data_IF_727678059991
#
_entry.id   IF_727678059991
#
_cell.length_a   1.000
_cell.length_b   1.000
_cell.length_c   1.000
_cell.angle_alpha   90.00
_cell.angle_beta   90.00
_cell.angle_gamma   90.00
#
_symmetry.space_group_name_H-M   'P 1'
#
loop_
_entity.id
_entity.type
_entity.pdbx_description
1 polymer ?
#
# COMPACT_ATOMS: atom_id res chain seq x y z
N UNK A 1 -40.45 -9.00 7.17
CA UNK A 1 -39.75 -9.64 7.75
C UNK A 1 -38.10 -8.83 8.58
N UNK A 2 -37.27 -9.24 9.16
CA UNK A 2 -36.11 -8.13 9.50
C UNK A 2 -35.11 -8.79 8.00
N UNK A 3 -34.92 -7.51 7.15
CA UNK A 3 -34.05 -7.26 6.14
C UNK A 3 -32.50 -7.80 6.50
N UNK A 4 -31.44 -8.74 6.02
CA UNK A 4 -30.26 -8.88 6.66
C UNK A 4 -29.64 -9.19 5.37
N UNK A 5 -28.97 -8.11 4.97
CA UNK A 5 -28.30 -7.57 3.46
C UNK A 5 -26.98 -7.52 3.80
N UNK A 6 -25.79 -8.11 2.82
CA UNK A 6 -24.90 -7.71 2.86
C UNK A 6 -24.37 -5.96 2.34
N UNK A 7 -23.58 -5.39 2.43
CA UNK A 7 -23.11 -4.16 1.98
C UNK A 7 -23.48 -3.91 0.30
N UNK A 8 -22.62 -5.19 -0.11
CA UNK A 8 -22.81 -5.47 -1.53
C UNK A 8 -24.33 -5.79 -2.16
N UNK A 9 -25.12 -6.65 -1.57
CA UNK A 9 -26.40 -6.77 -2.15
C UNK A 9 -27.67 -5.28 -1.83
N UNK A 10 -26.79 -4.57 -0.75
CA UNK A 10 -27.61 -3.41 -0.56
C UNK A 10 -27.13 -2.50 -1.64
N UNK A 11 -25.88 -2.34 -2.21
CA UNK A 11 -25.48 -1.47 -3.14
C UNK A 11 -26.18 -1.79 -4.25
N UNK A 12 -25.97 -3.16 -4.52
CA UNK A 12 -26.76 -3.76 -5.59
C UNK A 12 -28.32 -3.10 -5.98
N UNK A 13 -29.02 -3.65 -5.02
CA UNK A 13 -30.61 -2.63 -4.72
C UNK A 13 -30.55 -1.76 -5.08
N UNK A 14 -29.42 -0.62 -4.42
CA UNK A 14 -29.58 0.94 -4.28
C UNK A 14 -29.38 1.31 -6.38
N UNK A 15 -28.03 0.79 -6.24
CA UNK A 15 -27.63 0.97 -7.80
C UNK A 15 -29.13 0.72 -9.04
N UNK A 16 -29.55 -0.72 -8.60
CA UNK A 16 -30.72 -1.06 -9.63
C UNK A 16 -32.28 0.07 -9.42
N UNK A 17 -32.41 0.50 -8.56
CA UNK A 17 -33.57 0.88 -8.21
C UNK A 17 -33.61 2.89 -8.28
N UNK A 18 -32.08 2.96 -8.66
CA UNK A 18 -31.96 4.89 -9.13
C UNK A 18 -30.80 4.79 -9.80
N UNK A 19 -30.91 4.05 -11.27
CA UNK A 19 -29.65 3.87 -12.07
C UNK A 19 -29.34 4.61 -13.17
N UNK A 20 -30.32 6.39 -13.27
CA UNK A 20 -30.39 7.26 -13.56
C UNK A 20 -29.41 8.03 -12.98
N UNK A 21 -29.56 8.24 -11.44
CA UNK A 21 -29.15 9.38 -10.28
C UNK A 21 -27.83 8.78 -10.30
N UNK A 22 -27.55 7.29 -10.46
CA UNK A 22 -26.18 6.76 -10.65
C UNK A 22 -25.43 6.89 -11.89
N UNK A 23 -26.17 7.27 -12.65
CA UNK A 23 -25.51 8.06 -14.33
C UNK A 23 -24.75 6.59 -15.15
N UNK A 24 -26.08 5.85 -15.11
CA UNK A 24 -25.84 4.51 -15.74
C UNK A 24 -26.41 4.23 -16.71
N UNK A 25 -25.49 4.04 -18.03
CA UNK A 25 -25.98 3.70 -19.20
C UNK A 25 -26.85 2.68 -19.20
N UNK A 26 -28.35 2.79 -20.61
CA UNK A 26 -29.55 1.81 -20.22
C UNK A 26 -28.87 0.53 -21.12
N UNK A 27 -29.17 -0.68 -19.82
CA UNK A 27 -28.64 -1.61 -20.46
C UNK A 27 -27.39 -2.39 -19.68
N UNK A 28 -26.63 -1.49 -18.49
CA UNK A 28 -25.62 -1.91 -17.85
C UNK A 28 -26.20 -2.93 -17.09
N UNK A 29 -25.01 -3.82 -16.51
CA UNK A 29 -25.09 -5.12 -16.06
C UNK A 29 -24.08 -5.39 -15.00
N UNK A 30 -24.21 -6.14 -13.77
CA UNK A 30 -23.34 -6.58 -12.58
C UNK A 30 -22.75 -7.88 -13.62
N UNK A 31 -21.64 -8.08 -13.04
CA UNK A 31 -20.49 -9.02 -13.68
C UNK A 31 -20.65 -10.24 -12.70
N UNK A 32 -20.66 -11.45 -12.80
CA UNK A 32 -20.75 -12.49 -12.10
C UNK A 32 -19.04 -12.65 -12.31
N UNK A 33 -18.53 -13.58 -11.46
CA UNK A 33 -17.25 -13.85 -11.27
C UNK A 33 -16.17 -14.51 -12.49
N UNK A 34 -17.19 -15.23 -12.82
CA UNK A 34 -16.99 -15.99 -14.33
C UNK A 34 -16.99 -14.86 -15.34
N UNK A 35 -17.86 -14.33 -15.32
CA UNK A 35 -17.30 -12.93 -16.36
C UNK A 35 -16.23 -11.73 -16.08
N UNK A 36 -16.39 -11.75 -14.80
CA UNK A 36 -14.91 -10.56 -14.40
C UNK A 36 -13.92 -11.42 -14.63
N UNK A 37 -13.48 -12.47 -14.67
CA UNK A 37 -12.47 -13.67 -14.82
C UNK A 37 -12.14 -13.91 -16.39
N UNK A 38 -12.59 -13.84 -16.97
CA UNK A 38 -12.83 -13.99 -18.86
C UNK A 38 -12.38 -12.31 -18.89
N UNK A 39 -13.38 -10.99 -18.65
CA UNK A 39 -12.87 -9.68 -18.76
C UNK A 39 -11.55 -9.44 -18.55
N UNK A 40 -11.20 -9.51 -17.31
CA UNK A 40 -9.71 -9.89 -17.09
C UNK A 40 -8.61 -10.34 -18.10
N UNK A 41 -8.65 -11.20 -18.52
CA UNK A 41 -7.95 -12.34 -19.50
C UNK A 41 -7.63 -11.40 -20.71
N UNK A 42 -9.38 -11.00 -21.25
CA UNK A 42 -9.44 -10.22 -22.47
C UNK A 42 -8.59 -8.58 -22.75
N UNK A 43 -9.08 -8.09 -21.56
CA UNK A 43 -7.64 -6.69 -20.83
C UNK A 43 -6.83 -7.04 -20.96
N UNK A 44 -5.94 -8.03 -20.09
CA UNK A 44 -5.04 -8.31 -20.40
C UNK A 44 -4.21 -8.56 -21.44
N UNK A 45 -4.70 -9.50 -22.62
CA UNK A 45 -4.19 -9.82 -23.76
C UNK A 45 -4.22 -8.81 -24.71
N UNK A 46 -5.53 -7.71 -25.03
CA UNK A 46 -5.19 -6.50 -25.34
C UNK A 46 -4.29 -5.77 -24.59
N UNK A 47 -3.92 -5.18 -23.33
CA UNK A 47 -2.98 -4.91 -23.02
C UNK A 47 -1.67 -5.15 -23.68
N UNK A 48 -1.25 -6.57 -23.89
CA UNK A 48 0.35 -6.91 -24.07
C UNK A 48 0.07 -6.75 -25.93
N UNK A 49 -0.52 -7.41 -26.63
CA UNK A 49 -1.14 -7.05 -28.37
C UNK A 49 -0.68 -5.28 -28.66
N UNK A 50 -2.02 -4.56 -27.85
CA UNK A 50 -1.36 -3.15 -27.72
C UNK A 50 0.15 -2.90 -27.36
N UNK A 51 0.96 -3.01 -26.61
CA UNK A 51 2.31 -2.72 -26.20
C UNK A 51 2.82 -3.67 -27.26
N UNK A 52 2.81 -5.29 -27.65
CA UNK A 52 3.43 -5.32 -28.87
C UNK A 52 3.58 -4.05 -30.05
N UNK A 53 2.37 -4.19 -30.84
CA UNK A 53 2.30 -2.89 -31.69
C UNK A 53 2.60 -1.75 -31.65
N UNK A 54 2.62 -1.35 -30.52
CA UNK A 54 3.47 0.24 -30.01
C UNK A 54 4.74 -0.01 -30.16
N UNK A 55 5.17 -1.18 -29.60
CA UNK A 55 6.85 -1.03 -29.46
C UNK A 55 7.19 -0.71 -28.31
N UNK A 56 6.13 -0.88 -27.09
CA UNK A 56 6.14 -0.18 -25.71
C UNK A 56 6.97 -1.25 -25.01
N UNK A 57 8.11 -1.45 -25.07
CA UNK A 57 9.57 -2.32 -24.23
C UNK A 57 9.54 -1.93 -23.68
N UNK A 58 8.97 -0.60 -22.42
CA UNK A 58 9.04 -0.58 -21.26
C UNK A 58 7.64 -0.73 -20.43
N UNK A 59 6.71 -1.10 -21.29
CA UNK A 59 5.34 -1.95 -20.48
C UNK A 59 5.68 -4.14 -20.98
N UNK A 60 5.79 -4.20 -21.71
CA UNK A 60 6.68 -5.59 -22.04
C UNK A 60 7.52 -5.98 -20.91
N UNK A 61 9.02 -5.51 -20.94
CA UNK A 61 9.97 -5.29 -20.15
C UNK A 61 9.45 -5.58 -18.30
N UNK A 62 7.96 -5.12 -17.95
CA UNK A 62 7.56 -4.63 -16.70
C UNK A 62 7.09 -5.84 -16.57
N UNK A 63 5.97 -6.46 -17.68
CA UNK A 63 5.41 -7.27 -17.63
C UNK A 63 6.39 -9.64 -17.69
N UNK A 64 7.11 -8.90 -18.44
CA UNK A 64 8.67 -9.99 -18.11
C UNK A 64 9.20 -10.10 -16.70
N UNK A 65 9.22 -8.89 -15.88
CA UNK A 65 9.96 -8.49 -14.77
C UNK A 65 9.29 -8.82 -13.60
N UNK A 66 7.96 -9.29 -13.71
CA UNK A 66 6.71 -9.15 -12.70
C UNK A 66 6.78 -10.72 -12.67
N UNK A 67 6.38 -11.33 -14.34
CA UNK A 67 6.10 -12.80 -14.31
C UNK A 67 7.19 -13.95 -14.00
N UNK A 68 8.34 -13.22 -14.32
CA UNK A 68 9.69 -13.96 -14.45
C UNK A 68 9.87 -14.30 -12.41
N UNK A 69 9.07 -13.41 -11.78
CA UNK A 69 9.66 -13.14 -9.91
C UNK A 69 8.65 -14.14 -9.20
N UNK A 70 7.10 -14.17 -9.99
CA UNK A 70 6.17 -14.38 -9.42
C UNK A 70 5.57 -15.80 -9.70
N UNK A 71 4.41 -16.29 -9.25
CA UNK A 71 3.78 -17.71 -9.77
C UNK A 71 2.72 -16.92 -10.72
N UNK A 72 2.36 -18.06 -11.85
CA UNK A 72 1.62 -17.24 -12.93
C UNK A 72 0.50 -16.76 -12.42
N UNK A 73 -0.14 -17.09 -11.23
CA UNK A 73 -1.68 -16.26 -10.74
C UNK A 73 -1.46 -15.45 -10.12
N UNK A 74 -0.07 -14.58 -10.02
CA UNK A 74 0.21 -13.32 -8.91
C UNK A 74 0.00 -12.31 -9.95
N UNK A 75 0.03 -12.36 -11.41
CA UNK A 75 -0.09 -11.18 -12.23
C UNK A 75 -1.62 -10.94 -12.60
N UNK A 76 -2.29 -12.03 -12.74
CA UNK A 76 -3.98 -11.87 -12.64
C UNK A 76 -4.57 -11.13 -11.01
N UNK A 77 -4.08 -11.30 -10.07
CA UNK A 77 -4.23 -11.10 -8.88
C UNK A 77 -3.74 -9.56 -8.42
N UNK A 78 -2.94 -9.29 -8.69
CA UNK A 78 -2.53 -7.89 -9.14
C UNK A 78 -2.93 -6.91 -9.44
N UNK A 79 -3.27 -7.35 -11.06
CA UNK A 79 -4.11 -6.39 -11.86
C UNK A 79 -5.40 -6.09 -11.55
N UNK A 80 -6.18 -7.04 -10.97
CA UNK A 80 -7.39 -6.95 -10.04
C UNK A 80 -7.27 -6.14 -8.83
N UNK A 81 -6.36 -5.88 -7.82
CA UNK A 81 -6.23 -5.17 -7.19
C UNK A 81 -5.75 -4.11 -7.60
N UNK A 82 -5.10 -3.50 -8.81
CA UNK A 82 -4.59 -2.67 -9.21
C UNK A 82 -6.16 -1.64 -10.32
N UNK A 83 -6.85 -3.13 -10.61
CA UNK A 83 -8.09 -2.20 -11.06
C UNK A 83 -9.10 -1.57 -9.54
N UNK A 84 -9.00 -2.66 -8.93
CA UNK A 84 -9.83 -1.74 -7.20
C UNK A 84 -9.44 -0.95 -7.04
N UNK A 85 -8.21 -0.30 -7.05
CA UNK A 85 -7.49 1.25 -6.46
C UNK A 85 -7.45 2.10 -7.47
N UNK A 86 -8.75 2.45 -7.67
CA UNK A 86 -9.21 3.56 -8.73
C UNK A 86 -8.86 4.51 -8.35
N UNK A 87 -9.16 5.22 -7.29
CA UNK A 87 -8.08 6.51 -6.81
C UNK A 87 -6.70 6.40 -7.27
N UNK A 88 -5.86 5.53 -6.60
CA UNK A 88 -4.77 5.43 -7.13
C UNK A 88 -4.10 6.10 -9.32
N UNK A 89 -5.10 5.96 -9.92
CA UNK A 89 -5.22 6.18 -10.97
C UNK A 89 -5.87 6.92 -11.82
N UNK A 90 -6.43 7.72 -10.91
CA UNK A 90 -7.61 8.70 -11.55
C UNK A 90 -7.36 10.04 -10.48
N UNK A 91 -7.50 11.23 -10.99
CA UNK A 91 -7.65 12.77 -10.22
C UNK A 91 -6.62 13.62 -9.88
N UNK A 92 -6.00 13.96 -8.87
CA UNK A 92 -5.55 15.05 -8.14
C UNK A 92 -4.32 14.27 -7.55
N UNK A 93 -3.31 14.39 -7.74
CA UNK A 93 -2.33 13.19 -7.04
C UNK A 93 -2.09 11.37 -7.61
N UNK A 94 -2.90 11.49 -9.20
CA UNK A 94 -2.60 10.37 -9.19
C UNK A 94 -1.59 9.48 -9.75
N UNK A 95 -0.89 8.16 -9.51
CA UNK A 95 0.19 7.85 -10.11
C UNK A 95 0.14 7.89 -11.65
N UNK A 96 1.43 8.38 -12.43
CA UNK A 96 1.26 8.34 -13.85
C UNK A 96 2.27 8.01 -14.38
N UNK A 97 2.43 7.72 -15.74
CA UNK A 97 3.68 7.19 -15.85
C UNK A 97 4.49 8.74 -16.61
N UNK A 98 5.77 8.48 -16.49
CA UNK A 98 7.04 7.38 -16.17
C UNK A 98 6.50 7.57 -14.00
N UNK A 99 6.89 6.40 -13.39
CA UNK A 99 6.42 6.53 -12.10
C UNK A 99 7.79 6.22 -11.54
N UNK A 100 8.75 5.91 -11.75
CA UNK A 100 10.24 5.62 -11.45
C UNK A 100 10.84 7.07 -10.35
N UNK A 101 10.50 7.55 -10.70
CA UNK A 101 10.85 8.77 -10.10
C UNK A 101 10.05 8.86 -8.63
N UNK A 102 9.03 8.53 -8.99
CA UNK A 102 8.06 9.02 -7.60
C UNK A 102 8.00 7.59 -6.76
N UNK A 103 8.55 6.52 -7.34
CA UNK A 103 8.59 5.50 -6.33
C UNK A 103 9.99 5.40 -5.93
N UNK A 104 11.05 5.77 -6.46
CA UNK A 104 12.23 5.59 -5.58
C UNK A 104 12.23 7.37 -4.07
N UNK A 105 11.53 8.40 -4.75
CA UNK A 105 11.16 9.44 -3.55
C UNK A 105 10.35 8.59 -2.48
N UNK A 106 9.32 7.94 -2.88
CA UNK A 106 8.22 6.99 -2.03
C UNK A 106 9.11 5.84 -0.67
N UNK A 107 10.52 5.20 -1.59
CA UNK A 107 11.36 4.54 -1.06
C UNK A 107 12.41 5.66 -0.10
N UNK A 108 12.16 6.62 -0.06
CA UNK A 108 13.21 7.55 0.53
C UNK A 108 14.58 7.34 0.07
N UNK A 109 15.00 7.49 -1.40
CA UNK A 109 15.95 7.67 -2.44
C UNK A 109 15.66 9.32 -2.90
N UNK A 110 16.62 9.17 -3.74
CA UNK A 110 16.82 10.74 -4.74
C UNK A 110 15.75 10.35 -5.82
N UNK A 111 15.35 10.83 -6.88
CA UNK A 111 14.36 11.00 -7.72
C UNK A 111 15.41 10.51 -8.49
N UNK A 112 16.35 10.49 -9.14
CA UNK A 112 17.33 10.18 -10.02
C UNK A 112 18.37 9.19 -9.86
N UNK A 113 17.76 8.60 -8.69
CA UNK A 113 19.07 7.67 -7.74
C UNK A 113 19.04 6.29 -8.95
N UNK A 114 20.39 6.32 -9.54
CA UNK A 114 20.44 4.73 -9.97
C UNK A 114 22.28 4.23 -9.71
N UNK A 115 22.77 3.64 -10.23
CA UNK A 115 23.97 2.77 -10.20
C UNK A 115 25.15 3.49 -9.36
N UNK A 116 25.35 4.53 -9.76
CA UNK A 116 26.12 5.78 -9.30
C UNK A 116 25.89 6.39 -7.69
N UNK A 117 24.74 5.98 -7.27
CA UNK A 117 24.29 6.21 -6.41
C UNK A 117 24.32 5.32 -5.47
N UNK A 118 23.83 4.73 -5.73
CA UNK A 118 23.86 3.35 -4.93
C UNK A 118 25.53 2.73 -4.47
N UNK A 119 26.49 2.88 -5.11
CA UNK A 119 27.96 2.94 -5.19
C UNK A 119 29.11 4.12 -4.70
N UNK A 120 28.12 4.91 -5.00
CA UNK A 120 28.63 6.30 -4.24
C UNK A 120 30.00 6.02 -3.20
N UNK A 121 29.52 5.47 -2.13
CA UNK A 121 29.96 5.33 -1.10
C UNK A 121 31.52 4.52 -1.17
N UNK A 122 31.71 3.73 -2.49
CA UNK A 122 32.78 3.01 -2.59
C UNK A 122 33.93 4.16 -2.96
N UNK A 123 33.44 5.25 -2.96
CA UNK A 123 34.26 6.29 -3.88
C UNK A 123 35.50 6.64 -3.19
N UNK A 124 36.36 6.74 -3.72
CA UNK A 124 38.04 6.93 -3.18
C UNK A 124 37.88 8.32 -1.86
N UNK A 125 37.44 9.09 -2.46
CA UNK A 125 36.79 10.67 -1.62
C UNK A 125 35.74 10.63 -0.19
N UNK A 126 35.09 9.40 -0.78
CA UNK A 126 34.02 9.00 0.32
C UNK A 126 34.32 7.82 1.43
N UNK A 127 34.49 6.49 0.63
CA UNK A 127 35.27 5.37 0.95
C UNK A 127 36.37 6.06 2.85
N UNK A 128 36.11 5.14 3.60
CA UNK A 128 36.88 5.26 4.77
C UNK A 128 37.98 4.49 4.62
N UNK A 129 39.02 4.79 3.51
CA UNK A 129 39.89 4.41 3.19
C UNK A 129 41.34 4.63 4.56
N UNK A 130 41.08 5.77 5.02
CA UNK A 130 41.67 5.58 6.40
C UNK A 130 42.11 4.62 7.71
N UNK A 131 40.82 4.49 8.00
CA UNK A 131 40.50 2.97 8.85
C UNK A 131 40.85 1.71 8.32
N UNK A 132 40.89 1.43 7.29
CA UNK A 132 41.93 0.60 6.26
C UNK A 132 43.55 0.47 6.53
N UNK A 133 43.99 1.83 6.30
CA UNK A 133 45.66 2.11 6.73
C UNK A 133 45.99 2.11 8.20
N UNK A 134 45.11 2.66 8.92
CA UNK A 134 45.27 2.08 10.49
C UNK A 134 45.04 0.68 11.13
N UNK A 135 44.26 0.05 9.76
CA UNK A 135 44.34 -1.45 10.15
C UNK A 135 45.51 -2.21 9.60
N UNK A 136 46.68 -1.76 8.67
CA UNK A 136 47.75 -2.24 7.94
C UNK A 136 48.65 -2.79 9.08
N UNK A 137 49.24 -1.44 9.91
CA UNK A 137 50.25 -2.09 10.56
C UNK A 137 49.84 -3.19 12.06
N UNK A 138 48.91 -3.65 12.51
CA UNK A 138 48.20 -4.80 13.23
C UNK A 138 48.85 -5.49 12.47
N UNK A 139 47.87 -5.87 11.67
CA UNK A 139 48.07 -7.34 10.58
C UNK A 139 49.40 -7.27 9.85
N UNK A 140 49.78 -6.61 9.50
CA UNK A 140 51.67 -7.03 9.38
C UNK A 140 52.36 -7.02 10.73
N UNK A 141 52.22 -6.60 11.37
CA UNK A 141 52.86 -7.58 12.81
C UNK A 141 52.52 -8.97 13.39
N UNK A 142 51.31 -9.38 13.21
CA UNK A 142 50.62 -10.60 13.23
C UNK A 142 51.00 -11.65 12.26
N UNK A 143 51.27 -11.00 10.96
CA UNK A 143 52.09 -12.07 10.20
C UNK A 143 51.91 -13.35 9.54
N UNK A 144 50.59 -13.87 9.88
CA UNK A 144 49.24 -15.02 9.23
C UNK A 144 48.89 -14.92 7.45
N UNK A 145 48.60 -16.30 7.50
CA UNK A 145 48.26 -16.12 6.27
C UNK A 145 46.86 -15.73 6.26
N UNK A 146 46.04 -15.60 7.50
CA UNK A 146 44.24 -14.79 7.79
C UNK A 146 44.82 -13.59 7.19
N UNK A 147 46.02 -12.73 7.94
CA UNK A 147 46.88 -11.45 8.17
C UNK A 147 46.94 -10.72 6.08
N UNK A 148 47.78 -11.97 5.81
CA UNK A 148 48.04 -11.81 4.17
C UNK A 148 47.16 -11.52 3.28
N UNK A 149 45.80 -12.41 3.60
CA UNK A 149 44.70 -12.26 2.64
C UNK A 149 43.80 -11.35 2.92
N UNK A 150 44.19 -10.48 4.01
CA UNK A 150 43.18 -9.12 4.47
C UNK A 150 44.39 -8.18 4.42
N UNK A 151 45.58 -8.15 3.81
CA UNK A 151 46.44 -6.86 3.68
C UNK A 151 46.68 -7.01 2.15
N UNK A 152 46.14 -8.04 1.76
CA UNK A 152 46.15 -8.46 -0.27
C UNK A 152 45.14 -7.67 -0.30
N UNK A 153 43.72 -7.93 -0.09
CA UNK A 153 42.53 -7.21 -0.27
C UNK A 153 43.17 -5.61 -0.18
N UNK A 154 42.75 -5.15 1.05
CA UNK A 154 43.52 -3.92 1.50
C UNK A 154 44.08 -2.41 0.63
N UNK A 155 44.97 -3.43 0.36
CA UNK A 155 46.20 -2.62 -0.43
C UNK A 155 45.85 -2.93 -1.68
N UNK A 156 45.10 -3.61 -2.60
CA UNK A 156 44.85 -3.73 -3.63
C UNK A 156 43.84 -2.38 -3.92
N UNK A 157 42.60 -2.63 -2.99
CA UNK A 157 42.15 -1.98 -2.88
C UNK A 157 41.89 -0.22 -3.06
N UNK A 158 42.79 -0.39 -2.07
CA UNK A 158 43.81 1.01 -1.83
C UNK A 158 44.25 1.99 -2.77
N UNK A 159 44.83 0.64 -4.09
CA UNK A 159 45.03 1.38 -5.66
C UNK A 159 44.03 1.33 -6.55
N UNK A 160 42.78 1.04 -6.18
CA UNK A 160 41.86 0.82 -7.22
C UNK A 160 40.97 2.34 -7.56
N UNK A 161 40.93 2.71 -8.67
CA UNK A 161 39.73 3.66 -8.99
C UNK A 161 38.16 3.17 -8.56
N UNK A 162 37.59 4.34 -8.73
CA UNK A 162 35.89 3.86 -8.30
C UNK A 162 35.27 3.27 -8.94
N UNK A 163 35.33 2.85 -10.34
CA UNK A 163 34.68 1.81 -11.27
C UNK A 163 35.45 0.04 -10.94
N UNK A 164 36.93 0.07 -10.73
CA UNK A 164 36.89 -1.23 -9.91
C UNK A 164 36.89 -1.02 -8.55
N UNK A 165 36.79 -0.31 -7.45
CA UNK A 165 36.05 -0.57 -6.54
C UNK A 165 34.77 -0.94 -6.16
N UNK A 166 33.85 -1.05 -7.03
CA UNK A 166 32.69 -1.61 -6.96
C UNK A 166 32.69 -2.77 -7.62
N UNK A 167 33.97 -3.27 -8.71
CA UNK A 167 33.72 -4.90 -8.74
C UNK A 167 34.64 -5.59 -7.41
N UNK A 168 35.40 -4.93 -6.77
CA UNK A 168 36.32 -5.18 -5.61
C UNK A 168 35.73 -5.37 -4.47
N UNK A 169 34.76 -4.93 -4.25
CA UNK A 169 33.69 -4.61 -2.98
C UNK A 169 33.02 -6.03 -2.48
N UNK A 170 33.00 -6.70 -2.97
CA UNK A 170 33.00 -8.36 -2.63
C UNK A 170 34.06 -9.12 -1.82
N UNK A 171 35.21 -8.34 -2.26
CA UNK A 171 36.11 -8.94 -1.45
C UNK A 171 36.47 -9.10 0.21
N UNK A 172 36.02 -7.64 0.69
CA UNK A 172 35.57 -7.38 1.94
C UNK A 172 35.30 -8.95 2.64
N UNK A 173 34.11 -9.48 2.12
CA UNK A 173 33.57 -10.68 2.42
C UNK A 173 34.36 -11.76 2.75
N UNK A 174 34.44 -12.46 4.14
CA UNK A 174 34.98 -13.55 3.96
C UNK A 174 36.78 -13.68 4.16
N UNK A 175 37.22 -11.87 4.41
CA UNK A 175 38.37 -11.54 4.87
C UNK A 175 38.47 -10.32 6.12
N UNK A 176 38.70 -9.04 5.91
CA UNK A 176 38.05 -8.19 6.86
C UNK A 176 36.79 -8.52 7.44
N UNK A 177 35.58 -8.65 6.92
CA UNK A 177 34.46 -9.05 7.63
C UNK A 177 33.81 -10.46 7.32
N UNK A 178 32.73 -11.18 7.68
CA UNK A 178 32.37 -12.39 7.75
C UNK A 178 31.73 -12.39 6.43
N UNK A 179 31.13 -13.52 5.90
CA UNK A 179 29.90 -13.62 5.03
C UNK A 179 28.72 -13.09 5.21
N UNK A 180 28.49 -13.14 6.23
CA UNK A 180 27.09 -11.88 6.35
C UNK A 180 27.21 -10.21 6.96
N UNK A 181 28.87 -9.73 6.37
CA UNK A 181 29.36 -8.57 7.01
C UNK A 181 29.26 -8.34 8.04
N UNK A 182 29.39 -8.73 9.03
CA UNK A 182 29.90 -8.25 10.56
C UNK A 182 31.28 -8.48 10.86
N UNK A 183 32.06 -7.54 11.55
CA UNK A 183 33.53 -7.75 11.67
C UNK A 183 33.99 -8.93 11.87
N UNK A 184 34.86 -9.07 10.76
CA UNK A 184 35.41 -10.99 11.36
C UNK A 184 36.46 -11.00 12.69
N UNK A 185 35.66 -11.75 13.52
CA UNK A 185 36.33 -12.38 14.68
C UNK A 185 37.62 -13.36 14.65
N UNK A 186 37.75 -13.70 13.36
CA UNK A 186 39.45 -14.36 13.31
C UNK A 186 40.56 -14.01 13.75
N UNK A 187 40.57 -12.12 13.49
CA UNK A 187 41.64 -11.37 13.17
C UNK A 187 41.79 -10.85 15.12
N UNK A 188 41.81 -12.01 15.97
CA UNK A 188 42.19 -12.32 17.51
C UNK A 188 43.26 -11.32 17.71
N UNK A 189 44.48 -11.26 16.95
CA UNK A 189 45.40 -10.80 17.61
C UNK A 189 45.80 -9.16 17.23
N UNK A 190 45.39 -8.67 16.26
CA UNK A 190 44.97 -7.53 15.53
C UNK A 190 44.11 -6.56 16.81
N UNK A 191 43.12 -7.34 16.68
CA UNK A 191 41.99 -6.96 17.78
C UNK A 191 42.69 -7.09 19.25
N UNK A 192 43.22 -7.73 19.63
CA UNK A 192 43.61 -7.23 21.21
C UNK A 192 45.07 -6.35 21.20
N UNK A 193 45.72 -6.00 19.89
CA UNK A 193 46.75 -5.08 20.30
C UNK A 193 46.30 -3.75 19.86
N UNK A 194 45.75 -3.52 19.03
CA UNK A 194 45.42 -2.76 18.80
C UNK A 194 43.83 -1.92 19.12
N UNK A 195 43.79 -1.44 20.23
CA UNK A 195 42.25 -0.90 20.38
C UNK A 195 40.91 0.03 19.92
N UNK A 196 41.79 0.13 18.26
CA UNK A 196 40.90 1.06 17.62
C UNK A 196 40.37 0.13 16.39
N UNK A 197 41.35 -1.14 16.08
CA UNK A 197 40.74 -2.45 15.29
C UNK A 197 39.63 -2.62 15.14
N UNK A 198 38.79 -2.88 16.13
CA UNK A 198 37.73 -3.20 15.97
C UNK A 198 36.33 -1.93 15.38
N UNK A 199 36.52 -0.30 15.90
CA UNK A 199 35.52 0.59 15.74
C UNK A 199 36.38 0.49 14.31
N UNK A 200 37.43 0.18 13.21
CA UNK A 200 38.27 0.99 12.00
C UNK A 200 37.15 -0.77 11.40
N UNK A 201 36.87 -1.70 12.13
CA UNK A 201 36.37 -3.14 11.22
C UNK A 201 35.00 -2.57 11.23
N UNK A 202 34.44 -1.81 12.50
CA UNK A 202 33.01 -1.65 11.81
C UNK A 202 32.46 -0.91 11.06
N UNK A 203 33.28 0.55 11.25
CA UNK A 203 33.44 1.33 9.90
C UNK A 203 33.72 1.00 8.55
N UNK A 204 34.54 -0.09 8.29
CA UNK A 204 34.57 -0.93 6.95
C UNK A 204 33.14 -1.40 6.81
N UNK A 205 32.94 -2.05 7.50
CA UNK A 205 31.05 -3.25 7.91
C UNK A 205 29.99 -1.93 7.31
N UNK A 206 30.02 -1.00 7.48
CA UNK A 206 28.74 -0.04 7.53
C UNK A 206 29.14 0.57 6.47
N UNK A 207 30.03 1.04 5.92
CA UNK A 207 30.24 1.40 4.33
C UNK A 207 30.13 0.17 3.59
N UNK A 208 30.15 -0.92 3.90
CA UNK A 208 29.75 -1.87 2.35
C UNK A 208 28.60 -2.00 2.48
N UNK A 209 27.87 -2.33 3.71
CA UNK A 209 26.51 -2.25 4.71
C UNK A 209 25.72 -1.53 3.77
N UNK A 210 25.92 -0.06 3.90
CA UNK A 210 25.26 1.32 3.30
C UNK A 210 24.95 0.69 1.51
N UNK A 211 26.05 0.61 1.17
CA UNK A 211 26.17 0.19 -0.39
C UNK A 211 25.30 -1.27 -0.64
N UNK A 212 25.08 -2.25 -0.33
CA UNK A 212 24.12 -2.95 -0.27
C UNK A 212 22.78 -2.58 0.26
N UNK A 213 22.42 -2.17 0.92
CA UNK A 213 21.22 -1.30 1.35
C UNK A 213 20.55 -0.43 0.38
N UNK A 214 21.62 0.21 -0.28
CA UNK A 214 21.15 1.03 -1.55
C UNK A 214 21.00 0.15 -2.54
N UNK A 215 21.85 -0.85 -3.26
CA UNK A 215 21.85 -1.50 -4.39
C UNK A 215 20.13 -2.37 -4.29
N UNK A 216 19.56 -2.86 -2.69
CA UNK A 216 18.45 -3.81 -2.56
C UNK A 216 17.51 -2.75 -2.60
N UNK A 217 17.53 -1.27 -2.32
CA UNK A 217 16.48 -0.36 -2.24
C UNK A 217 16.55 0.16 -4.20
N UNK A 218 17.33 0.24 -4.84
CA UNK A 218 17.18 0.29 -6.16
C UNK A 218 16.41 -1.09 -7.18
N UNK A 219 17.32 -2.27 -6.46
CA UNK A 219 16.07 -3.52 -7.14
C UNK A 219 14.73 -3.72 -6.70
N UNK A 220 14.53 -3.17 -5.62
CA UNK A 220 12.95 -2.70 -5.17
C UNK A 220 12.10 -1.96 -5.88
N UNK A 221 13.13 -0.67 -6.08
CA UNK A 221 12.32 0.93 -7.02
C UNK A 221 11.95 -0.20 -7.99
N UNK A 222 12.77 -0.94 -8.81
CA UNK A 222 12.73 -1.66 -9.80
C UNK A 222 11.28 -2.35 -10.16
N UNK A 223 11.29 -3.40 -9.15
CA UNK A 223 9.74 -3.83 -9.18
C UNK A 223 8.72 -3.89 -9.01
N UNK A 224 8.58 -2.28 -7.50
CA UNK A 224 7.54 -1.74 -7.56
C UNK A 224 7.33 -0.88 -8.83
N UNK A 225 8.15 -0.24 -9.53
CA UNK A 225 7.93 0.08 -10.67
C UNK A 225 7.27 -0.21 -11.41
N UNK A 226 8.04 -1.26 -11.68
CA UNK A 226 7.13 -2.36 -12.87
C UNK A 226 5.61 -2.64 -12.74
N UNK A 227 5.31 -3.09 -11.04
CA UNK A 227 4.51 -3.41 -10.94
C UNK A 227 2.99 -2.50 -11.20
N UNK A 228 3.24 -1.30 -10.28
CA UNK A 228 2.65 0.20 -10.64
C UNK A 228 2.34 0.30 -12.26
N UNK A 229 3.35 0.47 -13.02
CA UNK A 229 2.98 0.45 -14.41
C UNK A 229 2.17 -0.37 -15.45
N UNK A 230 2.30 -1.54 -14.70
CA UNK A 230 1.33 -2.98 -15.34
C UNK A 230 -0.19 -2.64 -15.08
N UNK A 231 0.40 -2.28 -13.52
CA UNK A 231 -0.87 -2.31 -12.99
C UNK A 231 -2.13 -1.03 -13.07
N UNK A 232 -1.16 -0.05 -13.38
CA UNK A 232 -1.80 1.39 -14.08
C UNK A 232 -2.58 0.66 -15.27
N UNK A 233 -1.87 0.78 -16.29
CA UNK A 233 -2.00 0.39 -17.84
C UNK A 233 -3.06 -0.62 -17.96
N UNK A 234 -3.17 -1.79 -16.89
CA UNK A 234 -4.61 -2.63 -16.83
C UNK A 234 -5.76 -1.42 -16.33
N UNK A 235 -5.60 -1.03 -14.73
CA UNK A 235 -6.77 -0.37 -14.14
C UNK A 235 -7.80 0.74 -15.23
N UNK A 236 -6.73 1.19 -16.25
CA UNK A 236 -7.11 2.40 -17.06
C UNK A 236 -8.11 1.39 -18.30
N UNK A 237 -7.76 0.08 -19.08
CA UNK A 237 -8.17 -0.57 -20.13
C UNK A 237 -9.53 -0.89 -19.24
N UNK A 238 -8.99 -1.90 -17.90
CA UNK A 238 -10.20 -2.58 -17.02
C UNK A 238 -11.54 -1.81 -16.83
N UNK A 239 -11.29 -0.17 -17.45
CA UNK A 239 -12.28 1.11 -16.76
C UNK A 239 -13.01 0.80 -17.90
N UNK A 240 -12.34 1.28 -18.99
CA UNK A 240 -12.78 1.92 -19.94
C UNK A 240 -13.38 0.28 -21.16
N UNK A 241 -13.07 -0.95 -20.85
CA UNK A 241 -13.72 -1.50 -20.97
C UNK A 241 -14.89 -2.29 -20.65
N UNK A 242 -15.11 -1.76 -19.00
CA UNK A 242 -16.61 -1.74 -18.54
C UNK A 242 -17.30 -0.81 -19.13
N UNK A 243 -16.57 0.35 -19.31
CA UNK A 243 -17.93 1.62 -19.38
C UNK A 243 -18.35 0.88 -20.92
N UNK A 244 -17.71 0.67 -21.86
CA UNK A 244 -18.06 0.27 -22.86
C UNK A 244 -18.58 -0.70 -22.96
N UNK A 245 -19.04 -2.20 -22.07
CA UNK A 245 -19.59 -2.58 -22.37
C UNK A 245 -20.70 -3.05 -21.41
N UNK A 246 -21.07 -1.83 -20.47
CA UNK A 246 -22.01 -1.30 -19.33
C UNK A 246 -21.93 -2.58 -18.31
N UNK A 247 -20.92 -2.81 -18.43
CA UNK A 247 -20.29 -3.86 -16.80
C UNK A 247 -20.17 -2.94 -15.79
N UNK A 248 -20.46 -3.73 -14.63
CA UNK A 248 -20.29 -3.55 -12.95
C UNK A 248 -19.68 -4.43 -12.57
N UNK A 249 -18.33 -3.99 -11.65
CA UNK A 249 -17.99 -5.14 -10.89
C UNK A 249 -18.72 -4.98 -9.17
N UNK A 250 -18.25 -5.88 -8.34
CA UNK A 250 -18.87 -5.19 -6.84
C UNK A 250 -18.29 -4.15 -6.35
N UNK A 251 -16.69 -3.57 -6.54
CA UNK A 251 -16.40 -2.49 -6.36
C UNK A 251 -16.72 -1.19 -6.77
N UNK A 252 -17.43 -1.18 -7.99
CA UNK A 252 -18.14 -0.76 -8.56
C UNK A 252 -19.02 -0.20 -8.20
N UNK A 253 -20.17 -1.20 -7.90
CA UNK A 253 -21.41 -1.08 -6.89
C UNK A 253 -21.27 -0.22 -6.21
N UNK A 254 -20.10 -0.17 -4.84
CA UNK A 254 -19.81 0.71 -3.55
C UNK A 254 -19.54 1.58 -3.78
N UNK A 255 -18.96 1.66 -4.76
CA UNK A 255 -18.17 3.61 -5.03
C UNK A 255 -19.61 3.92 -5.19
N UNK A 256 -19.97 3.53 -6.65
CA UNK A 256 -21.45 4.34 -7.01
C UNK A 256 -22.40 4.91 -5.79
N UNK A 257 -22.83 3.26 -5.04
CA UNK A 257 -23.52 3.64 -4.11
C UNK A 257 -23.38 4.41 -2.97
N UNK A 258 -21.65 4.58 -2.97
CA UNK A 258 -21.16 5.93 -1.91
C UNK A 258 -21.52 6.86 -2.58
N UNK A 259 -21.23 7.38 -3.77
CA UNK A 259 -21.02 8.39 -4.74
C UNK A 259 -22.72 9.03 -4.39
N UNK A 260 -23.84 7.98 -5.16
CA UNK A 260 -25.05 8.49 -5.22
C UNK A 260 -25.53 8.78 -3.53
N UNK A 261 -25.40 8.49 -2.50
CA UNK A 261 -25.71 8.74 -1.22
C UNK A 261 -25.09 9.98 -0.71
N UNK A 262 -23.78 10.28 -1.03
CA UNK A 262 -22.83 11.20 -0.85
C UNK A 262 -22.89 12.74 -1.54
N UNK A 263 -22.96 12.59 -2.77
CA UNK A 263 -22.20 13.83 -3.78
C UNK A 263 -23.64 14.14 -4.51
N UNK A 264 -24.44 13.00 -4.86
CA UNK A 264 -25.53 13.43 -6.01
C UNK A 264 -26.86 14.31 -5.59
N UNK A 265 -27.57 15.34 -6.69
CA UNK A 265 -28.10 16.19 -6.70
C UNK A 265 -29.49 15.35 -5.85
N UNK A 266 -29.34 14.12 -6.52
CA UNK A 266 -30.35 13.40 -5.28
C UNK A 266 -30.34 12.47 -4.38
N UNK A 267 -29.15 12.97 -4.18
CA UNK A 267 -28.48 12.44 -2.58
C UNK A 267 -29.36 12.82 -1.11
N UNK A 268 -30.09 13.46 -1.23
CA UNK A 268 -31.13 13.97 0.21
C UNK A 268 -32.26 12.80 -0.40
N UNK A 269 -32.96 13.42 -1.18
CA UNK A 269 -34.12 12.84 -1.27
C UNK A 269 -34.19 10.96 -1.62
N UNK A 270 -33.31 10.89 -2.09
CA UNK A 270 -32.69 9.00 -1.99
C UNK A 270 -32.42 9.07 -0.44
N UNK A 271 -31.79 9.15 0.50
CA UNK A 271 -31.54 9.17 1.77
C UNK A 271 -32.99 9.35 2.56
N UNK A 272 -33.97 10.45 2.37
CA UNK A 272 -35.35 10.29 2.77
C UNK A 272 -36.20 9.08 2.61
N UNK A 273 -35.65 8.78 0.93
CA UNK A 273 -36.70 7.54 0.74
C UNK A 273 -36.43 5.90 1.52
N UNK A 274 -34.72 6.11 1.81
CA UNK A 274 -34.47 4.93 2.74
C UNK A 274 -34.67 4.93 3.59
N UNK A 275 -34.36 6.23 4.82
CA UNK A 275 -35.18 6.82 6.07
C UNK A 275 -36.00 5.88 6.16
N UNK A 276 -37.63 5.29 5.45
CA UNK A 276 -38.35 4.79 5.60
C UNK A 276 -38.01 3.33 5.77
N UNK A 277 -36.73 2.97 5.44
CA UNK A 277 -36.89 1.70 5.37
C UNK A 277 -35.88 1.00 6.01
N UNK A 278 -34.95 1.51 7.32
CA UNK A 278 -33.97 1.17 8.23
C UNK A 278 -34.13 2.09 9.52
N UNK A 279 -34.45 1.01 10.37
CA UNK A 279 -34.10 1.85 12.01
C UNK A 279 -32.82 1.49 12.79
N UNK A 280 -32.20 -0.08 12.18
CA UNK A 280 -31.31 -0.72 13.01
C UNK A 280 -30.39 -0.90 12.25
N UNK A 281 -29.23 -0.38 12.47
CA UNK A 281 -27.86 -1.09 11.74
C UNK A 281 -27.19 -2.00 12.20
N UNK A 282 -26.37 -2.77 12.11
CA UNK A 282 -25.71 -3.64 12.72
C UNK A 282 -24.47 -4.66 11.57
N UNK A 283 -23.15 -3.94 12.25
CA UNK A 283 -22.17 -3.93 10.88
C UNK A 283 -21.02 -5.26 12.34
N UNK A 284 -21.27 -6.29 11.44
CA UNK A 284 -20.35 -7.58 11.74
C UNK A 284 -18.82 -7.41 11.14
N UNK A 285 -17.83 -7.57 11.60
CA UNK A 285 -16.25 -7.77 10.64
C UNK A 285 -15.75 -5.91 10.76
N UNK A 286 -16.21 -4.95 11.42
CA UNK A 286 -15.80 -3.45 10.72
C UNK A 286 -14.68 -2.92 10.86
N UNK A 287 -13.43 -4.13 11.02
CA UNK A 287 -12.22 -3.54 11.00
C UNK A 287 -12.05 -4.43 9.30
N UNK A 288 -13.09 -4.59 8.82
CA UNK A 288 -12.51 -5.10 7.14
C UNK A 288 -13.58 -4.37 6.47
N UNK A 289 -14.14 -3.41 7.02
CA UNK A 289 -14.57 -2.42 5.96
C UNK A 289 -14.03 -1.16 5.57
N UNK A 290 -13.95 -0.99 4.42
CA UNK A 290 -13.23 0.01 3.41
C UNK A 290 -14.10 1.25 3.33
N UNK A 291 -13.28 2.74 2.78
CA UNK A 291 -13.51 3.38 3.30
C UNK A 291 -15.04 4.03 2.72
N UNK A 292 -14.94 3.49 1.15
CA UNK A 292 -16.09 3.66 0.52
C UNK A 292 -17.67 2.77 1.27
N UNK A 293 -17.03 1.94 1.92
CA UNK A 293 -18.54 1.04 2.58
C UNK A 293 -19.03 1.56 3.92
N UNK A 294 -18.06 2.73 4.51
CA UNK A 294 -18.12 3.35 5.48
C UNK A 294 -18.80 4.76 4.94
N UNK A 295 -18.85 5.35 4.18
CA UNK A 295 -19.31 6.46 3.63
C UNK A 295 -20.45 5.68 3.52
N UNK A 296 -21.37 4.69 2.75
CA UNK A 296 -22.31 4.29 2.65
C UNK A 296 -22.97 4.33 3.98
N UNK A 297 -22.82 3.46 4.81
CA UNK A 297 -22.68 3.67 6.16
C UNK A 297 -23.18 4.80 6.95
N UNK A 298 -22.81 6.21 6.62
CA UNK A 298 -22.21 7.21 6.98
C UNK A 298 -23.63 8.04 6.60
N UNK A 299 -24.14 7.87 5.04
CA UNK A 299 -25.15 8.32 4.44
C UNK A 299 -26.33 8.04 4.83
N UNK A 300 -26.21 6.67 5.45
CA UNK A 300 -27.60 6.22 5.96
C UNK A 300 -27.77 6.77 7.33
N UNK A 301 -26.89 7.24 8.06
CA UNK A 301 -27.29 7.08 9.70
C UNK A 301 -27.33 8.71 9.64
N UNK A 302 -26.66 9.65 8.74
CA UNK A 302 -26.87 10.90 8.48
C UNK A 302 -28.16 11.60 9.39
N UNK A 303 -29.21 10.88 9.29
CA UNK A 303 -30.41 11.61 9.37
C UNK A 303 -30.79 10.69 10.63
N UNK A 304 -29.94 10.26 11.48
CA UNK A 304 -30.17 9.33 12.51
C UNK A 304 -30.12 10.40 13.83
N UNK A 305 -29.23 11.72 13.49
CA UNK A 305 -28.73 12.85 14.45
C UNK A 305 -29.81 14.11 14.34
N UNK A 306 -30.21 13.81 13.18
CA UNK A 306 -30.65 15.16 12.29
C UNK A 306 -32.17 15.73 13.34
N UNK A 307 -32.61 14.74 13.91
CA UNK A 307 -34.16 14.53 14.35
C UNK A 307 -35.19 15.69 13.24
N UNK A 308 -34.81 15.25 11.91
CA UNK A 308 -35.89 15.99 10.89
C UNK A 308 -35.82 14.52 10.04
N UNK A 309 -35.96 13.53 10.76
CA UNK A 309 -35.91 12.15 9.72
C UNK A 309 -37.31 11.83 9.42
N UNK A 310 -38.15 11.15 8.71
CA UNK A 310 -39.25 10.61 8.29
C UNK A 310 -40.23 10.26 9.60
N UNK A 311 -39.33 9.89 10.09
CA UNK A 311 -40.04 8.62 11.28
C UNK A 311 -39.80 9.19 12.88
N UNK A 312 -39.92 10.89 13.28
CA UNK A 312 -40.09 11.42 14.28
C UNK A 312 -39.18 10.90 15.28
N UNK A 313 -39.84 11.08 16.51
CA UNK A 313 -38.90 10.30 17.57
C UNK A 313 -39.01 8.47 18.45
N UNK A 314 -38.48 7.33 16.75
CA UNK A 314 -38.18 6.54 17.02
C UNK A 314 -36.75 6.41 17.36
N UNK A 315 -36.83 4.94 18.07
CA UNK A 315 -35.29 4.71 18.38
C UNK A 315 -34.64 4.26 17.34
N UNK A 316 -33.78 4.28 16.95
CA UNK A 316 -32.65 4.12 15.83
C UNK A 316 -31.07 4.00 16.54
N UNK A 317 -30.44 2.53 16.19
CA UNK A 317 -29.49 2.17 16.50
C UNK A 317 -28.55 2.06 15.84
N UNK A 318 -27.02 1.99 15.62
CA UNK A 318 -25.94 1.44 15.24
C UNK A 318 -24.97 0.75 15.89
N UNK A 319 -24.95 -0.64 15.83
CA UNK A 319 -23.95 -1.33 16.34
C UNK A 319 -22.93 -2.18 15.35
N UNK A 320 -21.31 -1.83 15.99
CA UNK A 320 -20.69 -2.23 15.56
C UNK A 320 -20.19 -3.62 16.38
N UNK A 321 -19.42 -4.24 15.49
CA UNK A 321 -18.84 -5.46 16.24
C UNK A 321 -17.37 -5.42 15.55
N UNK A 322 -15.84 -5.44 16.04
CA UNK A 322 -15.08 -5.55 15.11
C UNK A 322 -13.59 -5.68 16.27
N UNK A 323 -12.54 -6.47 15.96
CA UNK A 323 -11.49 -7.20 16.23
C UNK A 323 -10.24 -6.46 15.83
N UNK A 324 -9.77 -5.51 16.74
CA UNK A 324 -8.50 -4.73 16.19
C UNK A 324 -7.31 -5.38 16.62
N UNK A 325 -7.10 -6.55 17.28
CA UNK A 325 -6.18 -7.65 17.18
C UNK A 325 -6.04 -8.63 16.01
N UNK A 326 -7.43 -9.40 15.06
CA UNK A 326 -7.37 -9.53 14.12
C UNK A 326 -7.15 -9.16 12.67
N UNK A 327 -6.70 -7.34 13.00
CA UNK A 327 -6.72 -6.47 11.64
C UNK A 327 -5.27 -6.40 10.89
N UNK A 328 -4.49 -7.65 11.50
CA UNK A 328 -2.82 -8.24 11.04
C UNK A 328 -2.87 -8.55 9.30
N UNK A 329 -4.10 -8.65 8.77
CA UNK A 329 -4.06 -8.80 7.20
C UNK A 329 -3.99 -7.77 6.79
N UNK A 330 -3.48 -6.74 6.74
CA UNK A 330 -3.83 -5.52 6.20
C UNK A 330 -3.94 -6.16 4.36
N UNK A 331 -3.13 -6.98 3.88
CA UNK A 331 -3.07 -7.34 2.57
C UNK A 331 -4.15 -8.24 1.95
N UNK A 332 -5.19 -8.30 2.73
CA UNK A 332 -6.62 -8.56 2.20
C UNK A 332 -7.03 -7.17 2.18
N UNK A 333 -7.42 -5.80 2.67
CA UNK A 333 -8.01 -4.67 2.71
C UNK A 333 -8.70 -4.28 3.72
N UNK A 334 -8.06 -5.06 4.96
CA UNK A 334 -8.77 -4.58 6.53
C UNK A 334 -7.87 -3.17 6.65
N UNK A 335 -8.55 -2.42 7.32
CA UNK A 335 -8.22 -1.01 7.55
C UNK A 335 -8.65 -0.77 9.07
N UNK A 336 -7.81 -1.43 10.39
CA UNK A 336 -8.14 -0.76 11.62
C UNK A 336 -7.90 0.31 11.34
N UNK A 337 -7.43 1.32 10.94
CA UNK A 337 -7.64 2.89 10.89
C UNK A 337 -9.17 3.35 10.45
N UNK A 338 -9.36 2.78 9.50
CA UNK A 338 -11.17 3.13 8.71
C UNK A 338 -11.99 2.80 9.84
N UNK A 339 -11.66 1.70 10.44
CA UNK A 339 -12.58 1.22 11.51
C UNK A 339 -12.68 2.52 12.95
N UNK A 340 -11.36 2.98 13.67
CA UNK A 340 -10.96 3.73 14.25
C UNK A 340 -11.62 5.17 14.22
N UNK A 341 -11.62 5.99 13.20
CA UNK A 341 -12.06 6.88 12.06
C UNK A 341 -13.33 6.74 12.34
N UNK A 342 -14.23 5.83 12.03
CA UNK A 342 -15.41 5.42 12.15
C UNK A 342 -16.18 5.44 13.28
N UNK A 343 -15.37 4.72 14.45
CA UNK A 343 -15.90 4.97 15.60
C UNK A 343 -15.77 6.30 16.54
N UNK A 344 -14.66 7.05 16.25
CA UNK A 344 -14.46 8.52 16.21
C UNK A 344 -15.86 9.57 15.87
N UNK A 345 -15.89 9.36 14.56
CA UNK A 345 -16.84 9.81 14.01
C UNK A 345 -18.46 10.04 14.60
N UNK A 346 -18.40 8.91 14.98
CA UNK A 346 -19.65 8.15 15.59
C UNK A 346 -20.12 8.60 17.00
N UNK A 347 -19.21 8.56 17.43
CA UNK A 347 -18.81 9.62 18.69
C UNK A 347 -19.48 10.74 18.78
N UNK A 348 -18.62 11.37 17.81
CA UNK A 348 -18.66 13.06 18.02
C UNK A 348 -19.86 13.14 17.63
N UNK A 349 -20.61 12.81 16.58
CA UNK A 349 -22.03 12.93 16.11
C UNK A 349 -22.74 12.71 17.06
N UNK A 350 -23.35 11.93 18.12
CA UNK A 350 -23.94 11.65 19.17
C UNK A 350 -23.61 12.28 19.99
N UNK A 351 -22.15 12.76 20.13
CA UNK A 351 -22.12 14.03 21.44
C UNK A 351 -22.94 15.06 20.84
N UNK A 352 -22.65 15.33 19.78
CA UNK A 352 -22.99 17.08 19.12
C UNK A 352 -24.62 17.16 19.05
N UNK A 353 -25.22 15.92 18.20
CA UNK A 353 -26.80 15.47 19.03
C UNK A 353 -27.40 15.71 19.99
N UNK A 354 -26.24 14.79 21.23
CA UNK A 354 -26.94 15.55 22.84
C UNK A 354 -26.91 17.20 23.01
N UNK A 355 -25.66 17.97 22.59
CA UNK A 355 -25.26 19.18 23.09
C UNK A 355 -26.74 19.57 22.07
N UNK A 356 -27.41 19.52 20.65
CA UNK A 356 -28.07 20.23 20.12
C UNK A 356 -29.31 20.29 21.32
N UNK A 357 -29.87 18.55 21.82
CA UNK A 357 -31.62 18.69 22.50
C UNK A 357 -31.53 19.74 23.90
N UNK A 358 -29.69 19.47 24.10
CA UNK A 358 -29.68 20.00 25.63
C UNK A 358 -30.02 21.40 25.50
N UNK A 359 -29.60 22.27 24.25
CA UNK A 359 -29.66 23.69 23.92
C UNK A 359 -30.58 24.20 23.54
N UNK A 360 -31.12 23.77 22.87
CA UNK A 360 -33.07 23.41 22.27
C UNK A 360 -34.14 23.26 22.58
N UNK A 361 -34.38 23.02 24.33
CA UNK A 361 -34.87 22.72 25.05
C UNK A 361 -35.98 22.06 24.58
N UNK A 362 -36.18 21.23 23.48
CA UNK A 362 -36.88 20.15 23.16
C UNK A 362 -36.91 18.89 23.86
N UNK A 363 -38.14 18.38 24.25
CA UNK A 363 -38.34 16.71 25.06
C UNK A 363 -37.99 15.80 23.75
N UNK A 364 -36.45 15.95 23.63
CA UNK A 364 -36.30 15.17 22.84
C UNK A 364 -35.67 14.08 23.49
N UNK A 365 -35.54 12.13 23.36
CA UNK A 365 -34.53 11.16 23.98
C UNK A 365 -33.03 11.95 23.37
N UNK A 366 -32.54 11.78 24.07
CA UNK A 366 -30.88 12.01 23.67
C UNK A 366 -30.54 10.72 23.69
N UNK A 367 -29.83 10.55 22.87
CA UNK A 367 -29.21 9.78 21.74
C UNK A 367 -27.77 8.49 23.02
N UNK A 368 -27.72 7.36 23.10
CA UNK A 368 -27.01 6.91 23.74
C UNK A 368 -25.36 6.73 22.99
N UNK A 369 -24.38 6.47 24.09
CA UNK A 369 -23.25 5.74 23.43
C UNK A 369 -22.63 4.29 24.64
N UNK A 370 -22.05 3.56 23.89
CA UNK A 370 -21.81 2.60 24.70
C UNK A 370 -20.74 1.65 23.87
N UNK A 371 -19.45 2.07 24.36
CA UNK A 371 -18.14 1.03 23.93
C UNK A 371 -18.41 0.39 24.65
N UNK A 372 -18.05 -1.17 24.47
CA UNK A 372 -18.11 -2.07 24.59
C UNK A 372 -16.92 -2.90 24.95
N UNK A 373 -15.54 -2.32 24.57
CA UNK A 373 -14.19 -2.83 24.60
C UNK A 373 -14.20 -3.72 25.50
N UNK A 374 -14.00 -4.89 24.60
CA UNK A 374 -13.55 -6.55 24.90
C UNK A 374 -12.11 -6.51 25.43
N UNK A 375 -11.36 -5.44 25.89
CA UNK A 375 -10.23 -5.22 26.13
C UNK A 375 -9.37 -6.48 27.46
N UNK A 376 -10.08 -7.08 27.88
CA UNK A 376 -10.13 -8.24 28.79
C UNK A 376 -10.52 -9.10 27.86
N UNK A 377 -9.73 -10.14 27.19
CA UNK A 377 -9.27 -11.58 26.77
C UNK A 377 -7.70 -11.59 26.42
#
# INVERSE_FOLDING_TARGET
>A
GLRIDTIHAFAQFLIGNFPDEAGLAPGTRVMDDRSRDLLARDVLTDLIDGAERAGDARLLDAITLFTTRKEPGALQKWLMRAADAHELWAGQGAWQSPMDARVRQTLGMPADAGADWANEPLHPDIFPDDHLLAMIPPLEAWGTATAAKCLSVMREWLELDWPDRISAAAGFRGTLLRADGMPSLTLKKPRETDPDFIDNQETIAAAIEEVEIRRALLATAEIVTAALEIGRAFALRWEARKAREGLLDFSDLIRKAADLLGNSAAADWIRYKLDRHFDHILIDEAQDTNQSQWDIVFALIDDFFSGEGARGDKLRTIFTVGDYKQAIFGFQGTSPENFARAKAKVEARIMQARDGIRASRINRREPGWQDLDLGRS
#
